data_IF_105349197802
#
_entry.id   IF_105349197802
#
_cell.length_a   1.000
_cell.length_b   1.000
_cell.length_c   1.000
_cell.angle_alpha   90.00
_cell.angle_beta   90.00
_cell.angle_gamma   90.00
#
_symmetry.space_group_name_H-M   'P 1'
#
loop_
_entity.id
_entity.type
_entity.pdbx_description
1 polymer ?
#
# COMPACT_ATOMS: atom_id res chain seq x y z
N UNK A 1 0.91 8.56 4.66
CA UNK A 1 -0.47 9.22 4.69
C UNK A 1 -1.01 7.59 5.46
N UNK A 2 -1.85 8.13 5.91
CA UNK A 2 -3.13 7.26 6.43
C UNK A 2 -4.21 7.09 5.88
N UNK A 3 -4.63 6.30 5.17
CA UNK A 3 -6.61 5.94 4.24
C UNK A 3 -6.58 4.76 4.88
N UNK A 4 -6.41 4.53 6.05
CA UNK A 4 -7.14 3.32 7.14
C UNK A 4 -8.82 3.88 7.19
N UNK A 5 -9.69 2.80 7.31
CA UNK A 5 -10.86 3.03 7.10
C UNK A 5 -11.45 4.27 5.97
N UNK A 6 -10.70 4.57 4.86
CA UNK A 6 -10.93 5.32 3.65
C UNK A 6 -11.57 4.46 2.96
N UNK A 7 -12.53 4.88 2.35
CA UNK A 7 -13.21 4.74 1.17
C UNK A 7 -12.72 5.22 -0.34
N UNK A 8 -11.53 4.85 -0.01
CA UNK A 8 -10.51 5.24 -1.69
C UNK A 8 -10.46 3.56 -2.64
N UNK A 9 -10.54 4.33 -3.81
CA UNK A 9 -10.58 3.23 -5.25
C UNK A 9 -9.03 3.24 -5.64
N UNK A 10 -8.83 2.24 -6.32
CA UNK A 10 -7.81 2.35 -7.11
C UNK A 10 -7.35 3.37 -8.30
N UNK A 11 -8.21 4.51 -8.26
CA UNK A 11 -7.89 5.39 -8.89
C UNK A 11 -7.82 6.53 -8.21
N UNK A 12 -8.22 6.75 -6.89
CA UNK A 12 -7.47 7.65 -5.87
C UNK A 12 -5.86 7.10 -5.30
N UNK A 13 -5.64 6.15 -5.49
CA UNK A 13 -3.97 5.41 -5.20
C UNK A 13 -3.13 6.09 -6.12
N UNK A 14 -3.28 6.11 -7.43
CA UNK A 14 -3.08 6.81 -8.28
C UNK A 14 -2.21 8.32 -8.53
N UNK A 15 -3.31 9.36 -7.41
CA UNK A 15 -2.73 10.10 -6.98
C UNK A 15 -1.63 10.38 -6.05
N UNK A 16 -0.94 9.02 -5.40
CA UNK A 16 0.14 9.39 -4.58
C UNK A 16 1.03 9.40 -5.46
N UNK A 17 1.87 9.48 -6.17
CA UNK A 17 3.14 8.96 -7.13
C UNK A 17 3.07 10.26 -7.13
N UNK A 18 2.08 11.86 -7.41
CA UNK A 18 2.09 13.22 -7.54
C UNK A 18 2.58 13.71 -5.74
N UNK A 19 2.50 12.64 -5.34
CA UNK A 19 3.54 13.18 -3.87
C UNK A 19 4.85 12.79 -3.65
N UNK A 20 5.72 13.98 -4.05
CA UNK A 20 7.15 13.22 -4.51
C UNK A 20 7.87 13.24 -3.27
N UNK A 21 7.36 13.65 -1.76
CA UNK A 21 7.81 13.28 -0.71
C UNK A 21 7.34 11.95 0.31
N UNK A 22 6.16 11.07 -0.08
CA UNK A 22 5.31 10.56 0.30
C UNK A 22 6.67 9.29 0.82
N UNK A 23 6.89 9.07 1.65
CA UNK A 23 7.56 7.95 2.86
C UNK A 23 6.84 6.74 3.40
N UNK A 24 5.37 7.20 3.75
CA UNK A 24 4.83 6.49 4.66
C UNK A 24 3.54 6.60 4.08
N UNK A 25 3.25 5.02 4.06
CA UNK A 25 1.99 4.51 3.64
C UNK A 25 1.20 4.01 5.02
N UNK A 26 -0.40 4.06 4.82
CA UNK A 26 -1.02 3.06 5.71
C UNK A 26 -2.12 2.49 5.53
N UNK A 27 -2.81 1.74 4.92
CA UNK A 27 -3.25 1.25 4.40
C UNK A 27 -4.81 -0.30 5.03
N UNK A 28 -5.18 0.20 6.16
CA UNK A 28 -5.98 -0.85 6.97
C UNK A 28 -7.50 -0.80 6.58
N UNK A 29 -7.76 -2.21 6.71
CA UNK A 29 -9.45 -1.75 7.01
C UNK A 29 -10.13 -1.00 5.33
N UNK A 30 -9.66 -0.94 4.08
CA UNK A 30 -10.17 -0.64 2.80
C UNK A 30 -10.82 -1.63 1.89
N UNK A 31 -11.92 -1.11 1.41
CA UNK A 31 -12.77 -2.24 0.76
C UNK A 31 -12.88 -1.77 -0.84
N UNK A 32 -12.08 -0.96 -1.56
CA UNK A 32 -12.14 -0.21 -2.61
C UNK A 32 -10.95 -0.69 -3.71
N UNK A 33 -9.59 -1.11 -2.89
CA UNK A 33 -8.67 -0.96 -3.09
C UNK A 33 -8.62 -2.79 -3.79
N UNK A 34 -7.93 -2.87 -5.14
CA UNK A 34 -7.44 -4.34 -5.47
C UNK A 34 -5.72 -4.19 -5.59
N UNK A 35 -5.81 -5.57 -5.35
CA UNK A 35 -3.65 -5.97 -5.70
C UNK A 35 -3.61 -5.25 -6.48
N UNK A 36 -3.82 -5.33 -8.05
CA UNK A 36 -3.23 -4.49 -8.78
C UNK A 36 -3.51 -3.29 -8.67
N UNK A 37 -4.49 -2.47 -8.95
CA UNK A 37 -4.24 -1.16 -8.38
C UNK A 37 -3.19 -0.53 -6.89
N UNK A 38 -3.04 -1.36 -6.19
CA UNK A 38 -1.87 -1.23 -5.10
C UNK A 38 -0.64 -1.50 -5.82
N UNK A 39 -0.67 -2.56 -6.40
CA UNK A 39 0.78 -2.70 -7.17
C UNK A 39 1.36 -1.72 -7.67
N UNK A 40 0.48 -1.26 -8.45
CA UNK A 40 1.08 -0.27 -9.29
C UNK A 40 1.10 1.10 -8.79
N UNK A 41 0.08 1.87 -7.91
CA UNK A 41 0.39 2.42 -6.91
C UNK A 41 1.78 2.18 -6.11
N UNK A 42 2.47 1.50 -5.83
CA UNK A 42 3.39 1.01 -4.86
C UNK A 42 5.00 1.43 -5.60
N UNK A 43 4.63 0.56 -6.76
CA UNK A 43 5.56 0.79 -7.94
C UNK A 43 5.92 2.42 -8.44
N UNK A 44 4.44 3.10 -8.46
CA UNK A 44 4.86 4.68 -8.81
C UNK A 44 5.21 5.20 -8.27
N UNK A 45 5.44 5.39 -6.70
CA UNK A 45 5.68 6.00 -5.10
C UNK A 45 7.12 5.76 -5.30
N UNK A 46 8.13 6.85 -5.76
CA UNK A 46 9.43 6.95 -6.39
C UNK A 46 9.91 6.98 -4.25
N UNK A 47 9.63 7.91 -3.66
CA UNK A 47 9.87 8.00 -2.14
C UNK A 47 9.46 6.94 -1.33
N UNK A 48 8.66 5.95 -1.45
CA UNK A 48 8.20 4.73 -0.41
C UNK A 48 9.08 4.16 0.49
N UNK A 49 8.95 4.41 2.06
CA UNK A 49 10.30 3.76 2.60
C UNK A 49 9.21 2.59 3.61
N UNK A 50 7.97 2.99 3.75
CA UNK A 50 6.97 2.39 5.33
C UNK A 50 6.02 2.04 4.62
N UNK A 51 5.44 0.96 4.23
CA UNK A 51 4.53 0.45 3.87
C UNK A 51 3.47 -0.39 4.75
N UNK A 52 2.55 0.24 5.14
CA UNK A 52 1.50 -0.86 6.19
C UNK A 52 0.81 -0.90 5.72
N UNK A 53 0.20 -2.38 5.56
CA UNK A 53 -1.05 -3.28 4.67
C UNK A 53 -1.88 -4.19 5.27
N UNK A 54 -3.02 -4.24 5.55
CA UNK A 54 -3.90 -5.60 5.91
C UNK A 54 -2.79 -6.86 5.50
N UNK A 55 -2.85 -7.63 6.43
CA UNK A 55 -2.37 -9.12 6.31
C UNK A 55 -2.36 -10.08 4.92
N UNK A 56 -3.94 -9.68 4.55
CA UNK A 56 -4.38 -10.55 3.54
C UNK A 56 -3.59 -9.93 2.20
N UNK A 57 -3.25 -8.52 1.86
CA UNK A 57 -2.15 -8.22 0.71
C UNK A 57 -1.24 -8.86 0.82
N UNK A 58 -0.78 -9.65 1.74
CA UNK A 58 0.45 -10.08 1.96
C UNK A 58 0.41 -11.95 0.71
N UNK A 59 -0.42 -12.20 1.05
CA UNK A 59 -0.87 -13.43 -0.38
C UNK A 59 -1.11 -13.15 -1.86
N UNK A 60 -1.82 -11.99 -1.63
CA UNK A 60 -2.17 -11.44 -2.95
C UNK A 60 -1.43 -10.68 -3.60
N UNK A 61 -0.23 -9.61 -2.90
CA UNK A 61 0.55 -9.15 -3.49
C UNK A 61 1.73 -10.31 -4.75
N UNK A 62 2.27 -9.46 -5.38
CA UNK A 62 3.02 -10.56 -5.94
C UNK A 62 4.55 -10.20 -5.69
N UNK A 63 5.16 -11.32 -5.30
CA UNK A 63 6.20 -11.32 -4.32
C UNK A 63 7.76 -10.76 -5.84
N UNK A 64 7.73 -10.68 -6.70
CA UNK A 64 8.17 -9.51 -7.74
C UNK A 64 8.18 -8.01 -6.99
N UNK A 65 7.32 -7.34 -7.06
CA UNK A 65 6.78 -6.42 -6.35
C UNK A 65 7.27 -6.08 -5.35
N UNK A 66 6.52 -6.84 -3.84
CA UNK A 66 7.20 -6.93 -2.93
C UNK A 66 9.01 -6.84 -2.50
N UNK A 67 9.79 -7.84 -3.27
CA UNK A 67 11.48 -7.62 -3.53
C UNK A 67 11.89 -6.48 -4.10
N UNK A 68 11.09 -5.94 -5.24
CA UNK A 68 11.46 -4.63 -6.10
C UNK A 68 11.79 -3.64 -4.95
N UNK A 69 10.44 -3.64 -4.65
CA UNK A 69 9.95 -2.53 -3.52
C UNK A 69 10.97 -2.65 -1.76
N UNK A 70 11.50 -3.78 -1.34
CA UNK A 70 12.54 -4.11 -0.15
C UNK A 70 14.03 -3.81 -1.20
N UNK A 71 14.56 -3.96 -2.29
CA UNK A 71 15.31 -3.47 -2.74
C UNK A 71 15.78 -1.88 -2.84
N UNK A 72 15.17 -0.88 -3.09
CA UNK A 72 14.85 -0.16 -3.25
C UNK A 72 14.40 0.53 -1.26
N UNK A 73 14.77 -0.11 -0.10
CA UNK A 73 14.88 0.57 1.16
C UNK A 73 13.41 0.63 1.89
N UNK A 74 12.29 -0.42 0.73
CA UNK A 74 10.44 0.07 1.49
C UNK A 74 10.84 -1.40 2.74
N UNK A 75 10.28 -1.01 3.68
CA UNK A 75 9.52 -2.06 5.02
C UNK A 75 8.36 -2.10 4.62
N UNK A 76 7.83 -3.45 4.67
CA UNK A 76 5.99 -3.55 4.80
C UNK A 76 6.23 -4.32 6.29
N UNK A 77 5.19 -4.01 6.89
CA UNK A 77 4.40 -4.57 7.98
C UNK A 77 3.05 -4.49 7.57
N UNK A 78 2.90 -5.79 7.93
CA UNK A 78 1.46 -6.70 7.74
C UNK A 78 0.98 -6.63 8.94
N UNK A 79 -0.86 -6.15 9.45
CA UNK A 79 -1.04 -6.06 10.32
C UNK A 79 -2.12 -7.02 9.99
N UNK A 80 -2.63 -7.95 10.70
CA UNK A 80 -4.39 -8.82 11.15
C UNK A 80 -4.79 -7.78 11.87
N UNK A 81 -5.58 -6.92 11.77
CA UNK A 81 -6.27 -6.48 12.55
C UNK A 81 -7.86 -6.49 12.07
N UNK A 82 -8.38 -7.16 13.25
CA UNK A 82 -9.83 -7.62 12.25
C UNK A 82 -10.90 -5.98 12.66
N UNK A 83 -11.55 -6.07 11.47
CA UNK A 83 -12.14 -4.72 11.20
C UNK A 83 -13.45 -4.47 12.32
N UNK A 84 -13.35 -3.95 13.46
CA UNK A 84 -14.86 -3.76 14.76
C UNK A 84 -15.45 -2.89 14.52
N UNK A 85 -16.64 -3.07 14.10
CA UNK A 85 -17.65 -1.77 13.94
C UNK A 85 -18.08 -1.54 15.29
#
# INVERSE_FOLDING_TARGET
INLSYCSVSDVGLLALPSMGCLQNLILLHVGGVSAQGLEISLLSCACLRNVKLNAHFRSILSPQVLEHMEVRGCTFQWRDKPFML
#
